data_IF_161735692600
#
_entry.id   IF_161735692600
#
_cell.length_a   1.000
_cell.length_b   1.000
_cell.length_c   1.000
_cell.angle_alpha   90.00
_cell.angle_beta   90.00
_cell.angle_gamma   90.00
#
_symmetry.space_group_name_H-M   'P 1'
#
loop_
_entity.id
_entity.type
_entity.pdbx_description
1 polymer ?
#
# COMPACT_ATOMS: atom_id res chain seq x y z
N UNK A 1 -41.05 -49.66 0.55
CA UNK A 1 -40.17 -49.77 1.57
C UNK A 1 -38.91 -49.35 0.28
N UNK A 2 -38.96 -48.54 0.04
CA UNK A 2 -38.09 -48.08 -1.12
C UNK A 2 -37.46 -46.59 -1.28
N UNK A 3 -38.98 -45.86 -1.10
CA UNK A 3 -38.48 -44.20 -0.97
C UNK A 3 -38.03 -43.49 -0.17
N UNK A 4 -37.50 -43.63 1.13
CA UNK A 4 -36.85 -43.22 1.56
C UNK A 4 -35.11 -43.41 1.87
N UNK A 5 -34.76 -44.19 0.64
CA UNK A 5 -33.18 -44.35 0.42
C UNK A 5 -32.68 -42.75 -0.29
N UNK A 6 -33.80 -42.34 -1.35
CA UNK A 6 -34.10 -41.75 -2.64
C UNK A 6 -33.95 -40.48 -1.85
N UNK A 7 -33.99 -39.87 -0.53
CA UNK A 7 -34.39 -38.46 0.39
C UNK A 7 -32.77 -38.28 1.16
N UNK A 8 -31.25 -39.30 0.91
CA UNK A 8 -30.19 -38.64 1.52
C UNK A 8 -29.28 -38.58 0.80
N UNK A 9 -29.73 -39.27 -0.56
CA UNK A 9 -28.39 -39.32 -1.95
C UNK A 9 -28.19 -37.86 -2.59
N UNK A 10 -29.29 -37.03 -2.27
CA UNK A 10 -29.25 -35.66 -3.39
C UNK A 10 -29.19 -34.41 -2.33
N UNK A 11 -28.81 -34.42 -0.96
CA UNK A 11 -28.02 -33.26 -0.27
C UNK A 11 -26.47 -32.90 -0.20
N UNK A 12 -26.14 -34.06 -0.48
CA UNK A 12 -24.62 -33.56 0.26
C UNK A 12 -23.75 -32.99 -1.10
N UNK A 13 -24.15 -33.18 -2.25
CA UNK A 13 -23.24 -32.36 -3.67
C UNK A 13 -23.66 -30.95 -3.74
N UNK A 14 -25.16 -30.53 -3.25
CA UNK A 14 -25.54 -29.18 -3.29
C UNK A 14 -25.15 -28.38 -2.35
N UNK A 15 -24.80 -28.89 -1.12
CA UNK A 15 -24.04 -27.98 -0.08
C UNK A 15 -23.06 -27.65 -0.26
N UNK A 16 -21.79 -28.43 -1.46
CA UNK A 16 -20.70 -28.39 -1.72
C UNK A 16 -20.86 -27.06 -2.53
N UNK A 17 -21.58 -27.30 -3.35
CA UNK A 17 -21.49 -26.13 -4.42
C UNK A 17 -22.05 -24.59 -3.94
N UNK A 18 -22.89 -24.49 -2.52
CA UNK A 18 -23.28 -23.34 -1.75
C UNK A 18 -22.24 -22.89 -1.28
N UNK A 19 -21.25 -23.72 -0.13
CA UNK A 19 -19.86 -23.32 0.68
C UNK A 19 -19.23 -22.67 -0.79
N UNK A 20 -18.63 -23.52 -1.52
CA UNK A 20 -17.90 -23.07 -2.85
C UNK A 20 -18.27 -21.66 -3.33
N UNK A 21 -19.56 -21.33 -3.45
CA UNK A 21 -20.04 -20.09 -4.31
C UNK A 21 -20.03 -19.11 -3.47
N UNK A 22 -20.24 -19.40 -1.99
CA UNK A 22 -20.17 -18.49 -0.44
C UNK A 22 -18.94 -18.16 -0.69
N UNK A 23 -17.75 -18.84 -0.59
CA UNK A 23 -16.45 -18.95 -0.83
C UNK A 23 -16.06 -17.75 -1.76
N UNK A 24 -16.06 -17.74 -3.37
CA UNK A 24 -16.25 -17.29 -4.03
C UNK A 24 -16.62 -15.72 -4.13
N UNK A 25 -18.07 -15.75 -3.35
CA UNK A 25 -18.41 -14.41 -3.47
C UNK A 25 -17.56 -13.27 -2.32
N UNK A 26 -16.69 -14.14 -1.37
CA UNK A 26 -15.89 -13.23 -0.54
C UNK A 26 -14.70 -12.91 -1.06
N UNK A 27 -14.66 -13.25 -2.04
CA UNK A 27 -13.19 -12.54 -2.88
C UNK A 27 -13.56 -11.74 -4.23
N UNK A 28 -14.90 -11.33 -4.31
CA UNK A 28 -15.54 -10.90 -5.63
C UNK A 28 -15.61 -9.62 -4.35
N UNK A 29 -16.19 -9.23 -3.25
CA UNK A 29 -16.75 -8.34 -3.09
C UNK A 29 -15.42 -7.03 -2.73
N UNK A 30 -13.92 -7.17 -2.52
CA UNK A 30 -13.19 -5.96 -2.84
C UNK A 30 -12.80 -6.06 -3.66
N UNK A 31 -12.80 -5.12 -4.31
CA UNK A 31 -12.23 -4.63 -5.59
C UNK A 31 -11.99 -3.18 -5.96
N UNK A 32 -13.13 -2.19 -5.11
CA UNK A 32 -13.35 -0.88 -6.10
C UNK A 32 -13.51 0.42 -5.00
N UNK A 33 -11.83 0.32 -4.49
CA UNK A 33 -11.66 1.91 -4.10
C UNK A 33 -11.55 3.28 -4.97
N UNK A 34 -12.35 3.67 -4.37
CA UNK A 34 -12.44 5.10 -5.34
C UNK A 34 -11.09 5.44 -5.05
N UNK A 35 -10.04 5.94 -5.64
CA UNK A 35 -8.72 6.49 -5.52
C UNK A 35 -9.48 8.21 -5.82
N UNK A 36 -9.12 9.15 -4.54
CA UNK A 36 -9.53 10.47 -4.39
C UNK A 36 -8.49 11.01 -5.35
N UNK A 37 -8.80 11.80 -6.35
CA UNK A 37 -8.49 12.48 -7.34
C UNK A 37 -6.92 13.80 -6.69
N UNK A 38 -7.42 13.77 -5.49
CA UNK A 38 -6.86 14.67 -4.64
C UNK A 38 -5.97 14.29 -3.72
N UNK A 39 -4.42 13.41 -4.08
CA UNK A 39 -3.62 13.45 -3.23
C UNK A 39 -2.91 14.16 -2.60
N UNK A 40 -2.93 15.34 -1.64
CA UNK A 40 -2.73 15.83 -0.33
C UNK A 40 -2.47 15.64 0.65
N UNK A 41 -0.93 15.41 0.81
CA UNK A 41 -0.57 14.92 2.27
C UNK A 41 0.08 15.59 3.19
N UNK A 42 -0.34 16.02 4.39
CA UNK A 42 -0.23 17.38 5.78
C UNK A 42 0.47 16.20 6.54
N UNK A 43 2.14 16.59 6.78
CA UNK A 43 2.86 16.73 7.70
C UNK A 43 2.98 17.46 8.83
N UNK A 44 2.87 17.52 9.99
CA UNK A 44 3.42 17.89 11.13
C UNK A 44 5.28 18.26 11.43
N UNK A 45 5.71 19.14 11.73
CA UNK A 45 6.93 19.31 11.60
C UNK A 45 7.17 19.12 13.21
N UNK A 46 8.61 19.05 13.78
CA UNK A 46 8.73 18.99 15.00
C UNK A 46 9.14 20.69 15.70
N UNK A 47 9.68 21.43 14.88
CA UNK A 47 10.04 22.33 15.14
C UNK A 47 10.41 23.35 13.64
N UNK A 48 10.98 25.16 13.85
CA UNK A 48 11.24 25.68 12.90
C UNK A 48 12.20 25.52 11.91
N UNK A 49 12.42 25.35 11.18
CA UNK A 49 14.08 25.11 10.35
C UNK A 49 14.77 26.10 10.72
N UNK A 50 16.44 26.37 11.38
CA UNK A 50 17.04 27.25 11.02
C UNK A 50 17.14 28.14 9.86
N UNK A 51 17.50 26.82 8.81
CA UNK A 51 17.56 27.90 6.92
C UNK A 51 17.14 26.35 6.62
N UNK A 52 16.93 27.13 4.95
CA UNK A 52 16.82 26.04 3.90
C UNK A 52 18.00 26.25 2.68
N UNK A 53 18.93 26.79 3.37
CA UNK A 53 20.25 26.87 2.45
C UNK A 53 20.94 25.34 2.74
N UNK A 54 20.81 24.00 1.36
CA UNK A 54 21.83 22.95 2.12
C UNK A 54 23.26 23.14 2.12
N UNK A 55 23.50 24.19 1.68
CA UNK A 55 25.50 24.11 2.69
C UNK A 55 25.17 24.71 3.62
N UNK A 56 23.97 25.48 4.68
CA UNK A 56 23.95 25.67 5.84
C UNK A 56 23.35 25.09 6.70
N UNK A 57 22.31 23.88 6.61
CA UNK A 57 21.47 23.42 7.26
C UNK A 57 22.65 22.33 8.04
N UNK A 58 22.17 22.17 8.82
CA UNK A 58 22.26 20.91 9.69
C UNK A 58 21.76 19.98 10.58
N UNK A 59 20.32 20.31 10.74
CA UNK A 59 19.54 19.96 11.62
C UNK A 59 18.73 18.69 10.66
N UNK A 60 18.12 17.56 11.41
CA UNK A 60 16.85 16.58 10.97
C UNK A 60 16.22 17.43 10.09
N UNK A 61 14.71 18.11 10.90
CA UNK A 61 13.76 19.10 10.14
C UNK A 61 14.30 19.88 8.54
N UNK A 62 15.38 20.25 8.70
CA UNK A 62 15.80 21.27 7.10
C UNK A 62 16.02 19.79 6.42
N UNK A 63 16.86 18.96 6.46
CA UNK A 63 17.06 17.87 5.73
C UNK A 63 15.36 17.28 5.26
N UNK A 64 13.99 17.14 6.40
CA UNK A 64 13.30 16.01 5.80
C UNK A 64 12.66 16.99 4.97
N UNK A 65 12.78 18.35 5.19
CA UNK A 65 12.00 19.58 4.03
C UNK A 65 12.87 19.45 2.85
N UNK A 66 14.28 19.69 2.70
CA UNK A 66 15.21 19.97 1.94
C UNK A 66 14.96 18.55 0.92
N UNK A 67 15.20 17.49 1.64
CA UNK A 67 14.53 16.33 0.34
C UNK A 67 13.64 15.82 -0.12
N UNK A 68 12.50 17.03 -0.05
CA UNK A 68 11.19 17.08 -0.60
C UNK A 68 11.54 18.22 -1.52
N UNK A 69 12.12 19.16 -1.81
CA UNK A 69 12.55 20.13 -2.76
C UNK A 69 14.24 20.24 -3.33
N UNK A 70 14.98 19.71 -3.17
CA UNK A 70 15.83 19.08 -3.77
C UNK A 70 16.38 17.66 -3.80
N UNK A 71 17.24 17.26 -4.97
CA UNK A 71 17.72 15.95 -5.45
C UNK A 71 19.08 15.77 -5.02
N UNK A 72 19.66 15.05 -4.56
CA UNK A 72 21.06 14.51 -4.34
C UNK A 72 21.57 13.66 -5.88
N UNK A 73 23.12 13.29 -5.66
CA UNK A 73 23.04 12.25 -6.84
C UNK A 73 23.12 10.98 -6.77
N UNK A 74 22.79 10.18 -5.60
CA UNK A 74 21.93 9.40 -4.92
C UNK A 74 20.74 9.71 -3.83
N UNK A 75 20.30 8.41 -3.82
CA UNK A 75 18.75 8.63 -2.71
C UNK A 75 19.09 6.97 -2.32
N UNK A 76 18.56 7.26 -0.93
CA UNK A 76 18.03 5.96 0.01
C UNK A 76 16.98 5.73 -0.74
N UNK A 77 15.72 4.15 -0.66
CA UNK A 77 15.23 4.18 -0.73
C UNK A 77 14.44 2.98 0.60
N UNK A 78 13.31 2.40 0.90
CA UNK A 78 12.78 2.39 2.04
C UNK A 78 13.56 1.54 2.95
N UNK A 79 14.59 0.39 2.13
CA UNK A 79 15.28 -0.48 2.76
C UNK A 79 16.78 -0.09 3.28
N UNK A 80 17.07 1.37 2.75
CA UNK A 80 18.52 2.08 3.28
C UNK A 80 19.25 2.00 2.61
N UNK A 81 19.16 1.31 0.97
CA UNK A 81 19.65 0.79 -0.10
C UNK A 81 20.20 2.49 -1.13
N UNK A 82 21.41 2.77 -1.18
CA UNK A 82 21.68 3.74 -2.21
C UNK A 82 21.34 3.19 -3.61
N UNK A 83 19.84 4.16 -4.03
CA UNK A 83 19.78 4.54 -5.52
C UNK A 83 20.14 5.77 -6.20
N UNK A 84 20.19 5.46 -7.95
CA UNK A 84 20.26 6.32 -8.49
C UNK A 84 19.31 7.40 -8.68
N UNK A 85 19.66 8.70 -8.74
CA UNK A 85 18.98 10.28 -8.12
C UNK A 85 19.18 11.00 -9.87
N UNK A 86 19.97 11.72 -9.54
CA UNK A 86 20.62 12.54 -10.58
C UNK A 86 21.68 11.87 -11.20
N UNK A 87 22.56 11.38 -10.68
CA UNK A 87 23.82 10.29 -11.52
C UNK A 87 23.20 9.07 -11.86
N UNK A 88 23.31 8.44 -12.88
CA UNK A 88 23.12 7.20 -13.39
C UNK A 88 23.81 6.17 -12.55
N UNK A 89 25.08 6.97 -12.43
CA UNK A 89 26.28 5.98 -12.25
C UNK A 89 27.16 6.51 -11.37
N UNK A 90 27.87 5.51 -10.14
CA UNK A 90 29.33 6.38 -9.55
C UNK A 90 30.36 5.35 -9.40
#
# INVERSE_FOLDING_TARGET
>A
MVNVLYTHLKSGRFQGILLMGLFWGLIVACSNGKVDTLQVFRMPISNEPPTLDWTLATDSVSFDILTNIMEGLTQYNSNMEPIPAIAERW
#
